data_IF_032721933385
#
_entry.id   IF_032721933385
#
_cell.length_a   1.000
_cell.length_b   1.000
_cell.length_c   1.000
_cell.angle_alpha   90.00
_cell.angle_beta   90.00
_cell.angle_gamma   90.00
#
_symmetry.space_group_name_H-M   'P 1'
#
loop_
_entity.id
_entity.type
_entity.pdbx_description
1 polymer ?
#
# COMPACT_ATOMS: atom_id res chain seq x y z
N UNK A 1 6.34 -17.50 -6.48
CA UNK A 1 6.28 -16.22 -7.32
C UNK A 1 7.34 -16.26 -7.88
N UNK A 2 7.47 -15.85 -8.78
CA UNK A 2 8.94 -15.38 -9.94
C UNK A 2 9.05 -14.05 -9.17
N UNK A 3 10.56 -13.69 -8.97
CA UNK A 3 11.20 -12.29 -8.83
C UNK A 3 10.95 -11.40 -9.71
N UNK A 4 9.81 -10.34 -9.21
CA UNK A 4 9.37 -8.65 -10.05
C UNK A 4 10.69 -8.79 -10.71
N UNK A 5 11.98 -7.73 -9.77
CA UNK A 5 12.65 -7.69 -9.63
C UNK A 5 13.85 -8.59 -10.60
N UNK A 6 14.19 -9.44 -10.73
CA UNK A 6 14.84 -11.12 -11.73
C UNK A 6 16.27 -9.95 -10.42
N UNK A 7 16.69 -10.11 -9.45
CA UNK A 7 17.49 -9.43 -9.02
C UNK A 7 18.35 -10.22 -8.73
N UNK A 8 19.59 -10.25 -9.15
CA UNK A 8 21.28 -11.28 -8.87
C UNK A 8 21.75 -10.48 -7.78
N UNK A 9 21.61 -9.52 -7.08
CA UNK A 9 22.15 -9.16 -6.13
C UNK A 9 21.92 -9.59 -4.87
N UNK A 10 20.56 -9.86 -5.05
CA UNK A 10 19.58 -10.43 -3.72
C UNK A 10 19.25 -11.19 -3.95
N UNK A 11 18.55 -12.13 -2.83
CA UNK A 11 17.27 -13.25 -2.44
C UNK A 11 16.15 -12.90 -2.48
N UNK A 12 15.71 -13.11 -2.76
CA UNK A 12 13.65 -13.02 -3.25
C UNK A 12 12.96 -13.92 -2.75
N UNK A 13 12.13 -13.56 -1.38
CA UNK A 13 11.06 -14.27 -0.97
C UNK A 13 9.51 -14.10 -1.32
N UNK A 14 8.89 -14.40 -1.89
CA UNK A 14 7.25 -13.89 -1.37
C UNK A 14 6.64 -15.18 -0.67
N UNK A 15 5.76 -14.14 0.27
CA UNK A 15 5.27 -14.86 1.65
C UNK A 15 3.65 -14.39 1.90
N UNK A 16 2.63 -14.93 2.08
CA UNK A 16 1.84 -14.73 3.09
C UNK A 16 2.17 -14.45 4.37
N UNK A 17 2.03 -13.45 4.86
CA UNK A 17 2.58 -12.68 6.48
C UNK A 17 0.88 -12.69 6.92
N UNK A 18 0.75 -13.19 8.30
CA UNK A 18 -0.64 -12.88 9.03
C UNK A 18 -0.28 -11.58 9.54
N UNK A 19 -1.46 -10.58 9.20
CA UNK A 19 -1.54 -9.38 9.93
C UNK A 19 -2.71 -9.63 11.12
N UNK A 20 -3.71 -8.61 10.88
CA UNK A 20 -4.44 -8.77 11.93
C UNK A 20 -5.91 -9.32 11.60
N UNK A 21 -6.85 -9.80 12.89
CA UNK A 21 -7.66 -10.17 12.67
C UNK A 21 -7.99 -11.07 11.50
N UNK A 22 -6.90 -11.97 11.20
CA UNK A 22 -6.91 -13.42 10.73
C UNK A 22 -6.69 -12.93 9.01
N UNK A 23 -6.27 -11.95 9.16
CA UNK A 23 -6.32 -11.35 7.32
C UNK A 23 -4.48 -12.32 7.02
N UNK A 24 -4.46 -12.49 5.72
CA UNK A 24 -2.66 -12.90 5.54
C UNK A 24 -2.68 -11.70 4.41
N UNK A 25 -1.54 -11.13 4.49
CA UNK A 25 -0.59 -9.68 2.96
C UNK A 25 0.45 -10.80 2.89
N UNK A 26 0.13 -10.28 1.61
CA UNK A 26 1.34 -11.14 0.25
C UNK A 26 2.01 -9.35 0.54
N UNK A 27 3.76 -9.97 1.03
CA UNK A 27 4.80 -9.45 1.42
C UNK A 27 6.01 -10.14 0.48
N UNK A 28 7.20 -9.36 -0.30
CA UNK A 28 8.10 -9.49 -1.10
C UNK A 28 8.56 -8.93 -0.43
N UNK A 29 9.89 -10.26 -0.38
CA UNK A 29 11.24 -10.11 0.82
C UNK A 29 12.46 -10.06 -0.68
N UNK A 30 13.50 -8.79 -0.20
CA UNK A 30 14.70 -8.92 -0.94
C UNK A 30 15.43 -8.90 0.59
N UNK A 31 16.60 -9.81 0.53
CA UNK A 31 17.91 -9.44 1.17
C UNK A 31 18.63 -9.65 0.49
N UNK A 32 19.95 -8.53 0.32
CA UNK A 32 21.20 -8.50 -0.59
C UNK A 32 21.93 -9.91 0.22
N UNK A 33 22.53 -10.37 -1.15
CA UNK A 33 23.66 -11.07 -0.67
C UNK A 33 24.93 -10.67 -0.35
N UNK A 34 25.67 -9.78 -0.04
CA UNK A 34 26.34 -9.39 0.53
C UNK A 34 25.80 -8.94 1.92
N UNK A 35 26.54 -9.68 2.63
CA UNK A 35 26.58 -9.95 3.89
C UNK A 35 26.56 -7.96 4.85
N UNK A 36 27.33 -7.30 4.21
CA UNK A 36 27.21 -5.91 5.16
C UNK A 36 26.01 -5.23 4.57
N UNK A 37 25.61 -5.19 3.42
CA UNK A 37 24.41 -5.07 3.08
C UNK A 37 23.09 -5.42 3.68
N UNK A 38 23.04 -6.61 3.78
CA UNK A 38 22.30 -7.93 4.26
C UNK A 38 22.04 -7.30 5.89
N UNK A 39 22.84 -6.59 6.87
CA UNK A 39 22.49 -6.58 8.19
C UNK A 39 22.47 -4.64 8.30
N UNK A 40 22.12 -3.97 7.07
CA UNK A 40 21.47 -2.89 7.06
C UNK A 40 19.98 -2.82 7.82
N UNK A 41 19.57 -1.59 8.09
CA UNK A 41 18.25 -1.36 8.54
C UNK A 41 17.80 -1.43 7.37
N UNK A 42 16.53 -2.53 7.35
CA UNK A 42 15.78 -2.57 6.44
C UNK A 42 14.55 -1.69 5.88
N UNK A 43 14.30 -1.45 5.01
CA UNK A 43 12.95 -0.46 4.54
C UNK A 43 11.92 -1.55 4.04
N UNK A 44 10.73 -0.67 5.24
CA UNK A 44 9.33 -1.27 4.72
C UNK A 44 8.75 -0.48 3.90
N UNK A 45 8.18 -0.78 2.80
CA UNK A 45 7.89 -0.05 1.32
C UNK A 45 5.77 -0.74 1.34
N UNK A 46 5.16 0.25 1.57
CA UNK A 46 3.97 0.62 1.27
C UNK A 46 3.37 1.12 0.50
N UNK A 47 2.44 0.18 -0.47
CA UNK A 47 2.53 1.27 -1.77
C UNK A 47 0.92 1.97 -1.31
N UNK A 48 0.75 2.53 -2.60
CA UNK A 48 -0.48 3.33 -2.93
C UNK A 48 -1.81 2.39 -2.97
N UNK A 49 -2.91 3.05 -2.53
CA UNK A 49 -4.22 2.26 -3.47
C UNK A 49 -4.32 1.75 -4.86
N UNK A 50 -4.34 0.74 -5.41
CA UNK A 50 -4.50 0.24 -6.51
C UNK A 50 -2.84 0.28 -7.06
N UNK A 51 -1.67 0.62 -6.41
CA UNK A 51 -0.58 0.39 -6.90
C UNK A 51 0.39 -1.15 -6.62
N UNK A 52 0.80 -1.59 -7.53
CA UNK A 52 1.52 -2.77 -7.56
C UNK A 52 3.20 -2.98 -7.68
N UNK A 53 3.63 -3.99 -7.12
CA UNK A 53 5.21 -3.98 -7.23
C UNK A 53 5.85 -3.24 -8.68
N UNK A 54 5.51 -3.73 -9.42
CA UNK A 54 5.86 -3.32 -10.66
C UNK A 54 5.93 -1.67 -11.20
N UNK A 55 5.25 -0.81 -10.54
CA UNK A 55 4.85 0.70 -10.42
C UNK A 55 6.13 1.05 -9.74
N UNK A 56 6.94 -0.07 -9.16
CA UNK A 56 8.57 0.87 -8.06
C UNK A 56 9.54 -0.13 -8.47
N UNK A 57 9.64 -0.81 -9.41
CA UNK A 57 10.51 -1.35 -9.65
C UNK A 57 12.09 -0.27 -10.25
N UNK A 58 12.22 0.28 -10.79
CA UNK A 58 12.97 1.73 -10.56
C UNK A 58 14.03 1.59 -9.72
N UNK A 59 12.63 2.04 -8.34
CA UNK A 59 13.33 1.95 -6.86
C UNK A 59 13.80 0.94 -6.09
N UNK A 60 13.08 0.13 -6.02
CA UNK A 60 13.84 -1.38 -5.40
C UNK A 60 14.57 -1.72 -5.98
N UNK A 61 15.16 -1.64 -7.78
CA UNK A 61 16.01 -2.33 -7.86
C UNK A 61 17.42 -1.84 -7.54
N UNK A 62 17.18 -0.67 -7.25
CA UNK A 62 18.28 -0.24 -6.28
C UNK A 62 18.44 -0.43 -5.08
N UNK A 63 17.53 0.02 -4.39
CA UNK A 63 17.56 -0.32 -2.71
C UNK A 63 17.88 -1.83 -2.52
N UNK A 64 17.33 -3.28 -3.38
CA UNK A 64 17.60 -4.30 -2.44
C UNK A 64 19.43 -4.59 -2.78
N UNK A 65 19.98 -3.83 -3.85
CA UNK A 65 21.53 -3.59 -3.50
C UNK A 65 22.26 -3.32 -2.43
N UNK A 66 21.39 -2.63 -1.78
CA UNK A 66 21.89 -1.83 -0.72
C UNK A 66 21.56 -2.63 1.28
N UNK A 67 20.13 -2.74 0.72
CA UNK A 67 19.79 -3.26 2.34
C UNK A 67 18.50 -4.07 1.79
N UNK A 68 17.84 -4.98 2.97
CA UNK A 68 16.99 -5.28 3.11
C UNK A 68 15.94 -4.78 2.35
N UNK A 69 14.75 -5.11 2.04
CA UNK A 69 13.49 -4.70 1.71
C UNK A 69 12.28 -5.21 1.42
N UNK A 70 11.18 -4.89 2.52
CA UNK A 70 10.05 -5.78 2.60
C UNK A 70 9.18 -5.25 2.08
N UNK A 71 8.35 -5.24 0.46
CA UNK A 71 6.92 -4.51 0.04
C UNK A 71 5.91 -5.54 0.71
N UNK A 72 5.01 -4.47 1.50
CA UNK A 72 3.62 -5.27 2.05
C UNK A 72 2.45 -4.60 1.19
N UNK A 73 1.95 -5.84 0.71
CA UNK A 73 0.87 -5.63 0.05
C UNK A 73 -1.01 -5.05 0.80
N UNK A 74 -1.68 -4.24 0.87
CA UNK A 74 -2.69 -3.80 1.97
C UNK A 74 -3.59 -4.80 1.61
N UNK A 75 -4.85 -4.65 1.93
CA UNK A 75 -5.87 -5.64 2.24
C UNK A 75 -6.31 -5.56 0.85
N UNK A 76 -6.80 -4.50 0.23
CA UNK A 76 -7.63 -4.51 -0.85
C UNK A 76 -6.75 -5.24 -2.44
N UNK A 77 -5.17 -5.63 -1.95
CA UNK A 77 -4.88 -6.38 -3.37
C UNK A 77 -5.26 -7.88 -3.48
N UNK A 78 -5.17 -7.91 -4.99
CA UNK A 78 -5.46 -9.57 -5.11
C UNK A 78 -5.19 -10.86 -4.31
N UNK A 79 -3.26 -10.17 -3.77
CA UNK A 79 -3.00 -11.86 -3.52
C UNK A 79 -3.14 -12.05 -1.66
N UNK A 80 -3.77 -10.98 -1.24
CA UNK A 80 -4.69 -10.67 0.17
C UNK A 80 -5.39 -11.95 0.84
N UNK A 81 -5.39 -12.41 1.41
CA UNK A 81 -6.45 -13.24 2.24
C UNK A 81 -7.32 -13.00 3.07
N UNK A 82 -8.21 -12.76 3.33
CA UNK A 82 -8.98 -12.58 4.25
C UNK A 82 -9.54 -13.83 5.18
N UNK A 83 -9.91 -14.50 6.26
CA UNK A 83 -10.49 -15.06 7.16
C UNK A 83 -11.28 -15.96 6.42
N UNK A 84 -10.83 -17.58 6.77
CA UNK A 84 -11.60 -18.58 6.16
C UNK A 84 -13.08 -18.33 6.37
N UNK A 85 -14.21 -17.85 5.36
CA UNK A 85 -15.22 -17.98 5.64
C UNK A 85 -15.72 -16.49 6.03
N UNK A 86 -15.34 -15.90 6.21
CA UNK A 86 -15.32 -14.57 6.25
C UNK A 86 -15.80 -13.46 5.32
N UNK A 87 -17.02 -12.62 5.31
CA UNK A 87 -17.84 -12.05 4.29
C UNK A 87 -17.11 -10.12 4.53
N UNK A 88 -16.33 -10.17 3.85
CA UNK A 88 -16.08 -9.25 3.97
C UNK A 88 -16.42 -7.94 3.35
N UNK A 89 -16.58 -6.91 4.57
CA UNK A 89 -17.03 -5.65 4.93
C UNK A 89 -16.28 -4.37 4.66
N UNK A 90 -16.88 -3.06 4.36
CA UNK A 90 -16.31 -1.90 3.94
C UNK A 90 -15.05 -1.85 5.15
N UNK A 91 -15.75 -1.93 6.26
CA UNK A 91 -14.83 -1.37 7.88
C UNK A 91 -13.55 -2.22 7.81
N UNK A 92 -13.91 -3.62 7.17
CA UNK A 92 -11.84 -4.34 7.10
C UNK A 92 -11.13 -3.58 6.77
N UNK A 93 -11.21 -2.48 5.45
CA UNK A 93 -10.66 -2.10 4.62
C UNK A 93 -10.25 -0.49 4.92
N UNK A 94 -10.91 -0.22 6.64
CA UNK A 94 -10.17 1.19 6.89
C UNK A 94 -8.87 1.42 7.34
N UNK A 95 -8.85 2.51 7.21
CA UNK A 95 -6.94 3.25 7.68
C UNK A 95 -6.42 2.29 8.89
N UNK A 96 -7.02 2.76 10.09
CA UNK A 96 -6.40 2.08 11.22
C UNK A 96 -6.05 0.52 11.13
N UNK A 97 -7.07 -0.34 10.38
CA UNK A 97 -6.72 -1.65 10.12
C UNK A 97 -5.78 -1.83 9.31
N UNK A 98 -5.10 -1.20 8.25
CA UNK A 98 -3.75 -1.16 7.28
C UNK A 98 -2.90 -1.22 8.48
N UNK A 99 -3.27 0.19 9.25
CA UNK A 99 -1.93 0.95 9.89
C UNK A 99 -1.61 -0.33 11.35
N UNK A 100 -2.82 -1.25 11.52
CA UNK A 100 -2.62 -2.07 12.77
C UNK A 100 -2.00 -3.71 12.22
N UNK A 101 -2.23 -3.62 10.77
CA UNK A 101 -1.50 -4.87 9.68
C UNK A 101 0.15 -4.46 9.54
N UNK A 102 0.44 -3.19 9.04
CA UNK A 102 1.69 -2.97 8.84
C UNK A 102 2.42 -3.28 10.25
N UNK A 103 2.26 -3.24 11.50
CA UNK A 103 2.84 -3.24 12.62
C UNK A 103 2.66 -5.27 12.78
N UNK A 104 1.71 -5.41 13.16
CA UNK A 104 1.76 -6.91 13.07
C UNK A 104 2.47 -7.96 11.54
N UNK A 105 2.09 -7.34 10.75
CA UNK A 105 3.20 -8.24 9.60
C UNK A 105 4.95 -8.07 9.68
N UNK A 106 5.39 -7.21 10.10
CA UNK A 106 6.32 -6.65 10.31
C UNK A 106 7.16 -7.69 11.90
N UNK A 107 6.53 -7.49 12.61
CA UNK A 107 6.63 -8.05 13.55
C UNK A 107 6.45 -9.83 13.28
N UNK A 108 5.40 -9.98 12.80
CA UNK A 108 5.68 -11.68 11.92
C UNK A 108 7.07 -12.01 10.85
N UNK A 109 7.81 -10.63 10.59
CA UNK A 109 8.94 -11.22 9.77
C UNK A 109 10.20 -11.51 10.95
N UNK A 110 9.84 -11.25 12.29
CA UNK A 110 11.19 -11.55 13.36
C UNK A 110 11.66 -9.73 13.08
N UNK A 111 11.30 -8.86 12.85
CA UNK A 111 11.42 -7.37 12.79
C UNK A 111 10.97 -6.25 13.94
N UNK A 112 11.79 -5.54 14.04
CA UNK A 112 11.26 -4.61 15.08
C UNK A 112 11.07 -3.01 14.22
N UNK A 113 9.34 -2.74 13.99
CA UNK A 113 9.11 -1.62 13.67
C UNK A 113 9.96 -0.69 13.63
N UNK A 114 10.25 -0.02 15.21
CA UNK A 114 10.96 0.89 15.48
C UNK A 114 12.29 1.12 15.18
N UNK A 115 13.09 -0.15 14.11
CA UNK A 115 14.54 -0.27 13.56
C UNK A 115 14.21 -0.01 11.92
N UNK A 116 13.05 -0.43 11.62
CA UNK A 116 12.85 -0.02 10.24
C UNK A 116 12.79 0.96 10.24
N UNK A 117 12.95 1.67 8.28
CA UNK A 117 12.61 2.76 8.14
C UNK A 117 11.89 2.62 6.59
N UNK A 118 10.74 3.44 7.07
CA UNK A 118 9.53 3.26 6.30
C UNK A 118 9.72 4.29 4.82
N UNK A 119 9.17 3.33 3.76
CA UNK A 119 8.70 4.01 2.61
C UNK A 119 7.58 4.07 1.88
N UNK A 120 6.59 5.17 2.21
CA UNK A 120 4.90 4.59 1.58
C UNK A 120 4.71 5.71 0.46
N UNK A 121 3.50 5.36 -0.11
CA UNK A 121 3.24 6.25 -1.12
C UNK A 121 1.43 6.36 -0.84
N UNK A 122 1.01 7.47 -1.17
CA UNK A 122 -0.74 7.65 -0.87
C UNK A 122 -1.24 7.57 0.14
N UNK A 123 -2.43 6.49 -0.30
CA UNK A 123 -2.98 5.23 1.02
C UNK A 123 -1.80 4.91 1.65
N UNK A 124 -0.58 4.31 1.43
CA UNK A 124 0.32 4.05 1.99
C UNK A 124 0.35 4.60 3.17
N UNK A 125 1.28 6.08 2.67
CA UNK A 125 1.56 7.37 3.39
C UNK A 125 0.41 7.51 4.23
N UNK A 126 -0.60 7.56 4.12
CA UNK A 126 -1.55 8.02 5.19
C UNK A 126 -2.01 6.70 6.34
N UNK A 127 -1.78 5.40 5.90
CA UNK A 127 -1.45 4.29 6.80
C UNK A 127 -0.55 4.63 7.74
N UNK A 128 0.26 5.05 7.09
CA UNK A 128 1.79 4.73 8.68
C UNK A 128 1.70 6.28 9.44
N UNK A 129 1.09 7.52 8.83
CA UNK A 129 0.72 8.75 9.76
C UNK A 129 -0.16 7.93 10.81
N UNK A 130 -0.98 7.60 10.31
CA UNK A 130 -2.46 6.78 11.19
C UNK A 130 -2.48 6.34 12.10
N UNK A 131 -1.11 4.98 12.00
CA UNK A 131 -0.76 4.43 12.39
C UNK A 131 0.42 4.89 13.54
N UNK A 132 1.15 5.96 13.40
CA UNK A 132 2.12 6.74 14.44
C UNK A 132 0.91 7.22 15.62
N UNK A 133 0.33 7.95 14.53
CA UNK A 133 -0.83 9.11 15.43
C UNK A 133 -1.60 8.23 16.57
N UNK A 134 -2.18 6.88 16.34
CA UNK A 134 -3.06 6.13 17.00
C UNK A 134 -1.76 5.10 17.86
N UNK A 135 -0.57 5.19 17.70
CA UNK A 135 0.23 4.66 18.83
C UNK A 135 0.46 3.16 18.21
N UNK A 136 -0.02 2.73 17.31
CA UNK A 136 0.08 1.07 17.06
C UNK A 136 1.40 0.90 15.69
N UNK A 137 1.73 2.12 15.47
CA UNK A 137 2.84 2.26 14.67
C UNK A 137 4.24 2.87 15.17
N UNK A 138 5.20 2.38 15.76
CA UNK A 138 6.51 3.06 16.09
C UNK A 138 7.56 2.97 14.43
N UNK A 139 8.18 3.57 14.03
CA UNK A 139 9.30 4.13 13.06
C UNK A 139 10.47 4.36 13.25
N UNK A 140 11.60 3.88 12.50
CA UNK A 140 12.87 4.75 13.23
C UNK A 140 12.68 6.26 12.11
N UNK A 141 12.40 6.19 11.33
CA UNK A 141 12.12 7.58 10.33
C UNK A 141 11.02 6.99 8.50
N UNK A 142 10.41 7.75 8.26
CA UNK A 142 9.42 7.56 7.40
C UNK A 142 9.57 8.87 6.18
N UNK A 143 10.03 8.22 5.23
CA UNK A 143 9.57 9.02 3.73
C UNK A 143 8.10 8.56 3.54
N UNK A 144 7.18 9.53 3.16
CA UNK A 144 6.00 9.66 2.74
C UNK A 144 5.76 10.57 1.82
N UNK A 145 5.09 9.77 0.66
CA UNK A 145 5.35 10.41 -0.89
C UNK A 145 3.65 10.33 -0.69
N UNK A 146 3.16 12.05 -1.26
CA UNK A 146 2.03 12.16 -1.16
C UNK A 146 1.02 11.45 -0.26
N UNK A 147 1.30 11.64 1.18
CA UNK A 147 0.04 11.53 1.96
C UNK A 147 -1.20 11.79 1.22
N UNK A 148 -2.67 11.21 1.41
CA UNK A 148 -3.88 12.26 1.11
C UNK A 148 -4.40 12.65 3.03
N UNK A 149 -4.33 13.61 3.25
CA UNK A 149 -5.06 14.09 4.73
C UNK A 149 -6.31 13.92 4.78
N UNK A 150 -7.44 13.93 3.70
CA UNK A 150 -8.54 13.39 2.83
C UNK A 150 -8.80 12.83 1.56
N UNK A 151 -9.69 11.69 1.61
CA UNK A 151 -9.87 11.10 0.06
C UNK A 151 -10.71 11.76 -0.42
N UNK A 152 -10.53 12.78 -1.58
CA UNK A 152 -11.73 13.29 -2.30
C UNK A 152 -12.08 12.27 -3.76
N UNK A 153 -13.05 11.46 -3.50
CA UNK A 153 -13.27 10.71 -4.65
C UNK A 153 -14.83 11.58 -5.51
N UNK A 154 -14.10 11.26 -6.81
CA UNK A 154 -15.55 12.52 -8.12
C UNK A 154 -16.82 11.65 -7.61
N UNK A 155 -17.49 12.95 -7.60
CA UNK A 155 -18.79 12.36 -7.39
C UNK A 155 -19.63 11.33 -7.55
N UNK A 156 -19.20 10.98 -9.34
CA UNK A 156 -19.96 9.84 -9.70
C UNK A 156 -19.24 8.51 -8.98
N UNK A 157 -18.12 8.46 -8.61
CA UNK A 157 -16.94 7.29 -7.75
C UNK A 157 -17.90 6.97 -6.66
N UNK A 158 -18.52 8.24 -5.88
CA UNK A 158 -19.13 8.15 -4.91
C UNK A 158 -20.56 6.78 -5.31
N UNK A 159 -21.73 7.60 -6.47
CA UNK A 159 -22.73 7.00 -6.39
C UNK A 159 -21.98 5.91 -6.96
N UNK A 160 -21.13 5.33 -7.85
CA UNK A 160 -20.96 4.29 -8.12
C UNK A 160 -21.13 3.02 -6.93
N UNK A 161 -20.06 3.58 -5.86
CA UNK A 161 -20.16 2.43 -4.53
C UNK A 161 -21.23 2.14 -3.98
N UNK A 162 -22.52 2.66 -4.19
CA UNK A 162 -23.76 2.83 -3.76
C UNK A 162 -24.48 1.16 -4.34
N UNK A 163 -24.15 1.14 -6.05
CA UNK A 163 -24.61 0.09 -7.18
C UNK A 163 -24.23 -1.18 -5.95
N UNK A 164 -24.77 -2.11 -6.52
CA UNK A 164 -24.47 -3.49 -6.57
C UNK A 164 -23.52 -4.28 -7.37
N UNK A 165 -22.68 -5.01 -6.49
CA UNK A 165 -21.49 -5.54 -6.51
C UNK A 165 -21.12 -5.66 -8.26
N UNK A 166 -22.18 -6.39 -8.63
CA UNK A 166 -22.24 -7.18 -10.21
C UNK A 166 -22.17 -6.06 -11.31
N UNK A 167 -22.73 -4.94 -10.68
CA UNK A 167 -22.61 -3.65 -12.25
C UNK A 167 -21.31 -2.68 -11.71
N UNK A 168 -20.80 -2.72 -10.47
CA UNK A 168 -19.76 -2.00 -10.48
C UNK A 168 -18.65 -2.45 -11.40
N UNK A 169 -17.64 -3.57 -11.07
CA UNK A 169 -16.85 -3.80 -12.19
C UNK A 169 -16.65 -3.05 -13.96
N UNK A 170 -17.86 -3.76 -14.09
CA UNK A 170 -17.92 -2.99 -15.59
C UNK A 170 -18.23 -1.41 -15.90
N UNK A 171 -18.48 -1.21 -14.92
CA UNK A 171 -19.08 0.53 -14.97
C UNK A 171 -17.54 0.94 -14.86
N UNK A 172 -16.76 0.69 -13.57
CA UNK A 172 -15.30 1.32 -13.08
C UNK A 172 -14.41 1.10 -14.48
N UNK A 173 -14.61 -0.03 -15.06
CA UNK A 173 -13.53 -0.43 -16.57
C UNK A 173 -14.21 0.57 -17.40
N UNK A 174 -15.47 0.95 -17.21
CA UNK A 174 -15.97 1.82 -18.67
C UNK A 174 -15.73 3.60 -18.04
N UNK A 175 -15.68 3.83 -16.78
CA UNK A 175 -16.01 5.45 -16.66
C UNK A 175 -14.07 5.54 -16.63
N UNK A 176 -14.03 4.37 -15.11
CA UNK A 176 -12.44 4.90 -14.56
C UNK A 176 -11.67 5.03 -15.22
N UNK A 177 -11.07 3.60 -16.36
CA UNK A 177 -10.31 3.92 -17.45
C UNK A 177 -9.90 4.63 -18.56
N UNK A 178 -11.21 5.35 -18.76
CA UNK A 178 -10.91 6.47 -20.23
C UNK A 178 -11.09 7.34 -19.36
N UNK A 179 -11.87 7.89 -17.86
CA UNK A 179 -11.20 9.19 -17.65
C UNK A 179 -9.50 8.94 -16.68
N UNK A 180 -9.03 8.23 -16.30
CA UNK A 180 -7.67 8.02 -15.93
C UNK A 180 -6.74 8.30 -17.26
N UNK A 181 -6.95 7.85 -18.62
CA UNK A 181 -5.71 7.89 -19.59
C UNK A 181 -6.40 9.38 -20.07
N UNK A 182 -7.32 9.55 -19.85
CA UNK A 182 -7.38 10.98 -20.19
C UNK A 182 -6.47 11.94 -19.25
N UNK A 183 -6.90 11.93 -18.19
CA UNK A 183 -6.29 12.97 -16.40
C UNK A 183 -4.58 13.02 -16.76
N UNK A 184 -4.25 11.61 -16.91
CA UNK A 184 -3.02 11.07 -17.15
C UNK A 184 -2.41 11.44 -18.40
N UNK A 185 -1.08 12.62 -18.08
CA UNK A 185 -0.56 12.59 -19.35
C UNK A 185 0.98 11.97 -19.86
N UNK A 186 1.29 11.47 -18.72
CA UNK A 186 2.26 10.26 -18.73
C UNK A 186 2.24 8.94 -19.86
N UNK A 187 2.93 9.16 -20.64
CA UNK A 187 2.38 7.48 -21.57
C UNK A 187 2.74 6.01 -20.59
N UNK A 188 3.95 5.98 -19.64
CA UNK A 188 4.30 5.38 -18.96
C UNK A 188 3.03 4.84 -17.92
N UNK A 189 2.73 6.04 -17.25
CA UNK A 189 1.92 5.81 -16.00
C UNK A 189 0.28 5.90 -16.70
N UNK A 190 -0.11 5.81 -18.29
CA UNK A 190 -1.09 5.50 -18.54
C UNK A 190 -1.29 3.67 -18.83
N UNK A 191 0.02 3.43 -19.24
CA UNK A 191 0.01 1.76 -19.04
C UNK A 191 -0.17 1.07 -17.85
N UNK A 192 0.27 1.90 -17.29
CA UNK A 192 0.12 1.11 -15.60
C UNK A 192 -1.08 1.28 -14.94
N UNK A 193 -1.22 2.35 -15.19
CA UNK A 193 -2.65 2.56 -14.78
C UNK A 193 -4.05 1.88 -15.22
N UNK A 194 -3.65 1.51 -16.32
CA UNK A 194 -4.56 0.62 -17.08
C UNK A 194 -4.43 -0.66 -16.93
N UNK A 195 -3.37 -1.09 -16.33
CA UNK A 195 -3.19 -2.81 -16.48
C UNK A 195 -3.20 -2.73 -14.75
N UNK A 196 -3.02 -1.94 -13.91
CA UNK A 196 -3.41 -2.22 -12.51
C UNK A 196 -5.16 -2.02 -12.20
N UNK A 197 -6.03 -1.39 -13.00
CA UNK A 197 -6.96 -1.18 -13.00
C UNK A 197 -8.38 -2.54 -13.59
N UNK A 198 -7.15 -3.20 -14.51
CA UNK A 198 -8.09 -4.25 -15.26
C UNK A 198 -7.61 -5.39 -14.66
N UNK A 199 -6.56 -5.58 -13.56
CA UNK A 199 -6.36 -6.75 -12.89
C UNK A 199 -6.70 -6.15 -11.50
N UNK A 200 -7.27 -5.49 -10.79
CA UNK A 200 -7.36 -4.83 -9.48
C UNK A 200 -8.88 -5.99 -9.22
N UNK A 201 -9.04 -6.37 -7.84
CA UNK A 201 -10.06 -6.47 -7.26
C UNK A 201 -11.20 -5.50 -6.66
N UNK A 202 -12.01 -5.25 -7.96
CA UNK A 202 -13.06 -4.21 -8.10
C UNK A 202 -14.05 -4.74 -7.01
N UNK A 203 -14.40 -5.52 -6.16
CA UNK A 203 -15.06 -6.02 -5.15
C UNK A 203 -14.44 -4.90 -3.87
N UNK A 204 -12.93 -5.50 -4.01
CA UNK A 204 -12.41 -4.85 -2.55
C UNK A 204 -12.14 -3.33 -3.02
N UNK A 205 -11.90 -3.14 -4.15
CA UNK A 205 -11.35 -1.73 -4.20
C UNK A 205 -12.94 -0.51 -4.12
N UNK A 206 -14.29 -1.18 -4.17
CA UNK A 206 -15.61 -0.71 -4.23
C UNK A 206 -15.73 -0.73 -2.34
N UNK A 207 -15.08 -1.78 -1.53
CA UNK A 207 -15.57 -1.91 -0.16
C UNK A 207 -14.51 -0.46 0.29
N UNK A 208 -12.98 -0.55 0.02
CA UNK A 208 -12.33 -0.05 0.59
C UNK A 208 -12.50 1.29 0.43
N UNK A 209 -12.87 2.42 -1.17
CA UNK A 209 -13.40 3.34 -1.57
C UNK A 209 -14.66 3.87 -0.31
N UNK A 210 -15.62 3.01 -0.10
CA UNK A 210 -16.75 3.19 0.88
C UNK A 210 -15.96 3.11 2.32
N UNK A 211 -15.29 2.73 2.64
CA UNK A 211 -14.53 2.52 3.84
C UNK A 211 -14.10 3.55 4.31
N UNK A 212 -13.01 4.22 3.21
CA UNK A 212 -12.35 5.45 3.45
C UNK A 212 -12.78 6.66 2.77
N UNK A 213 -14.13 6.92 2.12
CA UNK A 213 -14.81 8.56 1.69
C UNK A 213 -14.81 9.36 2.64
N UNK A 214 -14.73 9.36 4.03
CA UNK A 214 -15.23 10.04 5.71
C UNK A 214 -14.21 10.03 6.26
N UNK A 215 -12.76 9.64 5.45
CA UNK A 215 -11.50 9.24 6.36
C UNK A 215 -10.82 11.17 6.63
N UNK A 216 -10.26 11.20 7.41
CA UNK A 216 -10.06 12.56 8.24
C UNK A 216 -8.82 12.41 9.12
N UNK A 217 -7.64 12.92 8.64
CA UNK A 217 -6.44 12.94 9.01
C UNK A 217 -5.76 13.51 10.22
N UNK A 218 -6.83 14.62 10.28
CA UNK A 218 -6.06 16.03 10.79
C UNK A 218 -6.12 15.93 12.38
N UNK A 219 -7.11 15.46 12.92
CA UNK A 219 -6.90 15.25 14.39
C UNK A 219 -6.36 14.33 14.97
N UNK A 220 -5.69 14.93 15.91
CA UNK A 220 -4.49 14.24 16.58
C UNK A 220 -3.32 14.16 15.90
N UNK A 221 -3.09 15.05 14.66
CA UNK A 221 -1.75 15.18 13.85
C UNK A 221 -0.18 15.81 14.90
N UNK A 222 -0.81 16.94 16.02
CA UNK A 222 -0.14 17.13 16.62
C UNK A 222 0.79 15.98 17.35
N UNK A 223 0.31 14.75 18.02
CA UNK A 223 1.00 13.36 18.72
C UNK A 223 1.53 12.46 17.47
N UNK A 224 2.00 13.01 16.62
CA UNK A 224 3.07 12.33 15.38
C UNK A 224 4.56 12.60 15.61
N UNK A 225 5.22 12.16 16.77
CA UNK A 225 6.60 12.35 17.21
C UNK A 225 7.28 11.50 16.61
N UNK A 226 7.98 11.28 15.05
CA UNK A 226 8.54 10.38 14.30
C UNK A 226 9.56 11.54 13.56
N UNK A 227 10.64 11.19 12.87
CA UNK A 227 11.48 11.25 11.96
C UNK A 227 10.89 11.42 10.46
N UNK A 228 10.17 11.93 10.05
CA UNK A 228 8.91 12.15 8.73
C UNK A 228 9.42 13.00 7.85
N UNK A 229 10.36 12.60 6.73
CA UNK A 229 9.97 13.57 5.40
C UNK A 229 8.72 13.64 4.43
N UNK A 230 8.52 14.53 4.12
CA UNK A 230 7.24 14.66 3.15
C UNK A 230 7.26 14.97 1.75
N UNK A 231 7.25 14.50 0.76
CA UNK A 231 7.24 14.43 -0.33
C UNK A 231 5.82 14.63 -1.12
N UNK A 232 4.96 15.84 -1.29
CA UNK A 232 4.24 16.34 -1.99
C UNK A 232 4.46 16.57 -3.63
N UNK A 233 2.64 15.69 -4.19
CA UNK A 233 3.04 16.00 -5.84
C UNK A 233 2.34 17.05 -6.05
N UNK A 234 1.75 17.92 -4.91
CA UNK A 234 0.93 18.75 -5.41
C UNK A 234 1.52 20.09 -6.32
N UNK A 235 2.75 20.08 -6.54
CA UNK A 235 3.53 20.84 -7.48
C UNK A 235 4.19 20.31 -8.68
N UNK A 236 3.57 19.36 -8.97
CA UNK A 236 4.28 18.12 -9.99
C UNK A 236 3.16 18.40 -10.95
#
# INVERSE_FOLDING_TARGET
>A
MEDPLSSTSAEFESRMIEGTDGWYLNVFSWTPKEQGSANRRPVIVIPGWTSVVEGWMPLLSEWVKHRPVHYIETREKNFTKSPRGHKEKSSDYAIPNHAKDMDSVVRNLNLNPSECDWFASSLGSTCVIEGIKKGHLEVNSAFLLAPNAEFRFPWWMVIMTSMPWWFYPPMMRMIAIPYMRWKVKEPGQKIRYTRTMKNADMRRLKLSTKANRAFSIWDGLETVNAPIAILSLIHI
#
